data_IF_978301823223
#
_entry.id   IF_978301823223
#
_cell.length_a   1.000
_cell.length_b   1.000
_cell.length_c   1.000
_cell.angle_alpha   90.00
_cell.angle_beta   90.00
_cell.angle_gamma   90.00
#
_symmetry.space_group_name_H-M   'P 1'
#
loop_
_entity.id
_entity.type
_entity.pdbx_description
1 polymer ?
#
# COMPACT_ATOMS: atom_id res chain seq x y z
N UNK A 1 45.76 -8.86 -12.11
CA UNK A 1 45.00 -7.88 -11.67
C UNK A 1 43.70 -8.77 -11.43
N UNK A 2 43.37 -8.94 -10.00
CA UNK A 2 42.57 -9.79 -9.56
C UNK A 2 41.11 -8.86 -9.89
N UNK A 3 39.92 -9.37 -10.54
CA UNK A 3 38.85 -8.29 -10.56
C UNK A 3 38.04 -8.60 -9.20
N UNK A 4 38.08 -7.64 -8.26
CA UNK A 4 37.14 -7.94 -7.16
C UNK A 4 36.10 -8.10 -7.65
N UNK A 5 35.60 -9.33 -7.21
CA UNK A 5 34.25 -9.62 -7.55
C UNK A 5 33.18 -9.43 -6.67
N UNK A 6 32.21 -7.83 -6.99
CA UNK A 6 31.19 -7.56 -6.69
C UNK A 6 29.99 -8.20 -7.75
N UNK A 7 28.76 -8.31 -6.99
CA UNK A 7 27.48 -8.25 -7.21
C UNK A 7 26.57 -7.48 -7.17
N UNK A 8 25.70 -7.31 -8.05
CA UNK A 8 24.74 -6.32 -8.03
C UNK A 8 23.75 -6.97 -7.85
N UNK A 9 22.96 -7.81 -6.79
CA UNK A 9 22.00 -8.27 -6.49
C UNK A 9 20.58 -8.00 -6.58
N UNK A 10 19.68 -8.65 -7.20
CA UNK A 10 18.52 -8.24 -7.21
C UNK A 10 17.24 -8.56 -6.34
N UNK A 11 16.78 -7.63 -5.83
CA UNK A 11 16.11 -7.87 -4.47
C UNK A 11 14.67 -7.53 -4.78
N UNK A 12 13.98 -8.17 -3.39
CA UNK A 12 12.60 -7.57 -3.52
C UNK A 12 11.95 -7.22 -2.08
N UNK A 13 11.47 -6.14 -2.25
CA UNK A 13 11.31 -5.16 -0.93
C UNK A 13 10.10 -5.65 -0.33
N UNK A 14 9.58 -6.37 1.30
CA UNK A 14 8.86 -7.47 1.53
C UNK A 14 8.03 -6.31 1.59
N UNK A 15 8.33 -5.29 2.36
CA UNK A 15 7.53 -4.16 2.81
C UNK A 15 6.68 -3.66 1.97
N UNK A 16 6.82 -3.58 0.67
CA UNK A 16 5.73 -2.97 0.13
C UNK A 16 5.20 -3.87 -1.12
N UNK A 17 6.06 -5.35 -1.05
CA UNK A 17 5.48 -6.55 -2.36
C UNK A 17 4.09 -7.04 -1.54
N UNK A 18 3.22 -6.82 -2.68
CA UNK A 18 1.80 -7.38 -2.28
C UNK A 18 1.23 -8.61 -2.81
N UNK A 19 2.64 -9.70 -3.28
CA UNK A 19 2.59 -11.26 -3.64
C UNK A 19 1.94 -11.51 -4.39
N UNK A 20 1.22 -10.32 -5.45
CA UNK A 20 0.52 -10.67 -6.96
C UNK A 20 1.05 -12.02 -7.95
N UNK A 21 1.95 -12.34 -7.69
CA UNK A 21 3.07 -13.51 -8.15
C UNK A 21 3.65 -13.22 -9.64
N UNK A 22 3.15 -12.07 -9.97
CA UNK A 22 3.54 -11.31 -11.20
C UNK A 22 4.95 -11.35 -12.19
N UNK A 23 5.88 -10.86 -11.03
CA UNK A 23 7.20 -11.41 -10.68
C UNK A 23 7.80 -12.32 -11.39
N UNK A 24 7.18 -13.51 -10.52
CA UNK A 24 7.59 -14.96 -10.95
C UNK A 24 7.31 -15.36 -12.05
N UNK A 25 5.79 -15.06 -12.42
CA UNK A 25 5.09 -15.73 -13.52
C UNK A 25 5.95 -14.73 -14.78
N UNK A 26 6.51 -13.54 -14.93
CA UNK A 26 7.20 -13.02 -15.79
C UNK A 26 8.71 -13.43 -16.13
N UNK A 27 9.43 -14.12 -14.93
CA UNK A 27 10.77 -14.28 -15.08
C UNK A 27 11.10 -15.76 -16.34
N UNK A 28 12.04 -14.96 -17.20
CA UNK A 28 12.22 -16.38 -18.27
C UNK A 28 13.16 -17.40 -18.08
N UNK A 29 14.15 -17.27 -16.40
CA UNK A 29 15.28 -18.06 -15.95
C UNK A 29 14.72 -18.75 -14.72
N UNK A 30 13.43 -18.67 -13.99
CA UNK A 30 12.86 -18.88 -12.90
C UNK A 30 14.31 -18.56 -11.75
N UNK A 31 13.91 -17.43 -11.62
CA UNK A 31 15.11 -17.16 -10.71
C UNK A 31 14.14 -16.83 -9.40
N UNK A 32 13.38 -16.34 -9.40
CA UNK A 32 12.04 -15.50 -8.72
C UNK A 32 11.13 -17.24 -7.56
N UNK A 33 11.50 -16.73 -6.53
CA UNK A 33 10.34 -18.11 -5.91
C UNK A 33 9.49 -17.29 -4.51
N UNK A 34 8.65 -17.86 -3.96
CA UNK A 34 8.14 -17.28 -2.57
C UNK A 34 7.74 -18.86 -1.81
N UNK A 35 7.53 -17.94 -0.25
CA UNK A 35 7.59 -19.19 0.48
C UNK A 35 5.73 -18.57 0.85
N UNK A 36 5.57 -18.78 2.20
CA UNK A 36 4.35 -18.01 2.93
C UNK A 36 4.51 -16.67 3.04
N UNK A 37 5.83 -16.15 3.18
CA UNK A 37 6.01 -14.93 3.71
C UNK A 37 6.88 -13.84 2.31
N UNK A 38 7.69 -14.71 2.16
CA UNK A 38 8.27 -13.77 0.75
C UNK A 38 8.55 -13.85 -0.08
N UNK A 39 8.43 -12.99 -1.68
CA UNK A 39 9.08 -13.36 -2.58
C UNK A 39 10.88 -13.31 -2.87
N UNK A 40 11.48 -14.18 -3.70
CA UNK A 40 12.96 -13.50 -3.60
C UNK A 40 13.13 -14.21 -4.45
N UNK A 41 14.57 -13.37 -5.28
CA UNK A 41 15.29 -13.68 -6.28
C UNK A 41 16.60 -14.93 -5.70
N UNK A 42 16.55 -15.50 -6.96
CA UNK A 42 17.62 -16.50 -6.96
C UNK A 42 19.16 -15.92 -7.51
N UNK A 43 20.22 -15.16 -7.00
CA UNK A 43 21.16 -14.39 -7.49
C UNK A 43 21.91 -15.02 -8.30
N UNK A 44 21.74 -17.21 -8.32
CA UNK A 44 22.64 -17.67 -9.12
C UNK A 44 22.14 -18.01 -10.61
N UNK A 45 20.70 -18.32 -10.65
CA UNK A 45 20.10 -17.73 -11.67
C UNK A 45 19.91 -16.68 -12.45
N UNK A 46 19.74 -15.34 -11.68
CA UNK A 46 19.12 -14.47 -12.00
C UNK A 46 20.13 -13.74 -13.21
N UNK A 47 20.14 -13.83 -14.59
CA UNK A 47 20.42 -13.07 -16.22
C UNK A 47 20.43 -11.46 -16.40
N UNK A 48 19.33 -10.70 -15.05
CA UNK A 48 19.42 -9.29 -15.43
C UNK A 48 18.66 -8.65 -15.82
N UNK A 49 17.77 -9.70 -16.80
CA UNK A 49 17.20 -9.75 -18.01
C UNK A 49 15.71 -8.42 -17.82
N UNK A 50 15.68 -8.06 -16.68
CA UNK A 50 14.77 -6.74 -16.39
C UNK A 50 13.72 -7.18 -16.74
N UNK A 51 12.74 -8.46 -17.39
CA UNK A 51 11.29 -8.89 -17.28
C UNK A 51 10.53 -8.91 -16.34
N UNK A 52 10.88 -9.19 -15.21
CA UNK A 52 10.42 -8.55 -13.99
C UNK A 52 9.74 -7.32 -13.66
N UNK A 53 10.65 -6.41 -14.06
CA UNK A 53 10.57 -4.83 -13.27
C UNK A 53 9.52 -4.43 -13.92
N UNK A 54 8.58 -4.28 -15.27
CA UNK A 54 7.65 -3.25 -15.66
C UNK A 54 6.71 -3.89 -15.13
N UNK A 55 6.23 -5.11 -14.93
CA UNK A 55 4.77 -5.76 -14.58
C UNK A 55 4.76 -5.92 -12.88
N UNK A 56 5.51 -5.49 -12.21
CA UNK A 56 5.44 -4.98 -10.67
C UNK A 56 4.48 -3.96 -10.13
N UNK A 57 3.16 -3.79 -9.56
CA UNK A 57 2.82 -3.16 -9.52
C UNK A 57 2.73 -1.83 -8.39
N UNK A 58 3.51 -2.63 -7.93
CA UNK A 58 4.34 -1.75 -6.65
C UNK A 58 6.25 -0.96 -6.58
N UNK A 59 6.50 -1.89 -7.26
CA UNK A 59 7.69 -1.27 -7.54
C UNK A 59 8.88 -2.57 -6.53
N UNK A 60 8.31 -3.09 -5.90
CA UNK A 60 8.87 -4.36 -5.06
C UNK A 60 10.20 -4.58 -5.57
N UNK A 61 10.33 -5.03 -6.51
CA UNK A 61 11.80 -5.59 -7.37
C UNK A 61 12.31 -4.90 -8.26
N UNK A 62 12.40 -2.87 -7.53
CA UNK A 62 13.19 -2.65 -8.28
C UNK A 62 14.14 -2.27 -7.82
N UNK A 63 15.04 -3.19 -6.89
CA UNK A 63 15.47 -3.10 -5.79
C UNK A 63 17.33 -3.97 -5.80
N UNK A 64 18.25 -2.88 -5.67
CA UNK A 64 19.34 -4.12 -6.35
C UNK A 64 20.57 -3.72 -4.85
N UNK A 65 21.59 -4.45 -4.65
CA UNK A 65 22.36 -4.33 -3.36
C UNK A 65 23.54 -4.54 -4.10
N UNK A 66 24.36 -3.74 -4.08
CA UNK A 66 26.28 -4.32 -4.64
C UNK A 66 27.07 -4.75 -3.53
N UNK A 67 26.89 -6.49 -3.56
CA UNK A 67 27.62 -7.08 -2.53
C UNK A 67 28.49 -7.69 -3.28
N UNK A 68 29.58 -7.81 -2.56
CA UNK A 68 31.11 -9.10 -2.31
C UNK A 68 29.82 -10.53 -2.82
N UNK A 69 30.40 -11.09 -3.29
CA UNK A 69 30.10 -12.24 -4.03
C UNK A 69 29.75 -13.16 -2.74
N UNK A 70 31.15 -13.28 -2.01
CA UNK A 70 30.94 -13.84 -0.87
C UNK A 70 30.16 -13.66 0.41
N UNK A 71 29.44 -12.85 0.22
CA UNK A 71 28.41 -12.34 1.23
C UNK A 71 27.20 -11.46 0.26
N UNK A 72 26.92 -12.49 -0.37
CA UNK A 72 25.30 -12.63 -1.44
C UNK A 72 24.35 -12.99 -0.39
N UNK A 73 23.31 -12.31 -0.56
CA UNK A 73 22.08 -12.51 0.12
C UNK A 73 21.66 -14.25 -0.42
N UNK A 74 21.22 -15.16 0.76
CA UNK A 74 20.78 -16.77 0.02
C UNK A 74 19.51 -16.17 0.17
N UNK A 75 19.08 -17.28 -0.58
CA UNK A 75 17.30 -17.50 -0.45
C UNK A 75 16.48 -17.41 0.77
N UNK A 76 17.35 -18.20 1.78
CA UNK A 76 16.94 -18.61 2.91
C UNK A 76 17.15 -16.94 3.60
N UNK A 77 17.89 -16.35 3.30
CA UNK A 77 18.21 -15.14 4.33
C UNK A 77 16.66 -13.96 3.83
N UNK A 78 16.77 -14.27 2.66
CA UNK A 78 15.54 -13.45 2.08
C UNK A 78 14.52 -13.33 2.36
N UNK A 79 14.20 -14.74 2.36
CA UNK A 79 12.52 -15.38 2.76
C UNK A 79 12.56 -15.19 4.56
N UNK A 80 13.67 -14.47 5.35
CA UNK A 80 13.35 -14.29 6.45
C UNK A 80 13.36 -12.56 6.93
N UNK A 81 13.48 -12.30 5.46
CA UNK A 81 13.30 -10.99 5.94
C UNK A 81 12.25 -10.18 5.69
N UNK A 82 11.61 -8.94 7.29
CA UNK A 82 11.19 -7.69 6.88
C UNK A 82 11.09 -6.64 6.40
N UNK A 83 12.36 -6.54 6.12
CA UNK A 83 12.74 -4.50 4.98
C UNK A 83 14.19 -5.77 4.31
N UNK A 84 14.41 -4.76 3.03
CA UNK A 84 15.28 -4.65 2.80
C UNK A 84 16.37 -4.54 3.62
N UNK A 85 18.03 -5.53 3.45
CA UNK A 85 19.14 -4.93 3.88
C UNK A 85 19.82 -3.34 3.35
N UNK A 86 20.05 -2.75 4.25
CA UNK A 86 21.17 -1.70 4.31
C UNK A 86 21.95 -1.34 3.45
N UNK A 87 22.26 -0.85 2.35
CA UNK A 87 23.31 -0.50 1.51
C UNK A 87 24.66 -0.54 2.12
N UNK A 88 25.84 -1.73 2.02
CA UNK A 88 26.82 -1.43 1.95
C UNK A 88 27.74 -0.68 1.77
N UNK A 89 28.65 0.51 2.62
CA UNK A 89 29.28 1.39 2.74
C UNK A 89 30.39 1.02 1.62
N UNK A 90 31.48 1.60 1.33
CA UNK A 90 32.23 1.27 0.58
C UNK A 90 33.41 0.95 1.34
N UNK A 91 33.53 0.85 2.69
CA UNK A 91 35.03 0.29 3.30
C UNK A 91 34.16 -0.73 3.55
N UNK A 92 32.89 -1.69 3.69
CA UNK A 92 32.87 -2.70 4.00
C UNK A 92 32.53 -3.83 2.77
N UNK A 93 32.08 -2.67 1.76
CA UNK A 93 32.52 -3.37 0.33
C UNK A 93 34.09 -3.58 0.01
N UNK A 94 35.50 -2.77 0.76
CA UNK A 94 36.41 -3.35 0.40
C UNK A 94 36.65 -4.06 1.53
N UNK A 95 36.38 -3.99 2.79
CA UNK A 95 37.01 -5.17 3.84
C UNK A 95 36.42 -6.81 3.32
N UNK A 96 35.17 -6.97 2.56
CA UNK A 96 34.76 -7.94 2.17
C UNK A 96 35.59 -8.55 0.76
N UNK A 97 36.24 -7.83 0.60
CA UNK A 97 37.15 -8.16 -0.87
C UNK A 97 38.43 -8.45 0.06
N UNK A 98 38.95 -8.15 1.45
CA UNK A 98 39.79 -8.87 1.56
C UNK A 98 39.86 -10.50 2.17
N UNK A 99 38.35 -10.71 2.60
CA UNK A 99 38.44 -12.07 2.99
C UNK A 99 38.40 -13.21 1.82
N UNK A 100 38.24 -12.64 0.89
CA UNK A 100 38.15 -13.46 -0.33
C UNK A 100 39.14 -13.89 -1.33
N UNK A 101 40.41 -13.20 -0.21
CA UNK A 101 41.77 -13.22 -0.66
C UNK A 101 42.59 -14.51 0.09
N UNK A 102 42.01 -14.63 1.50
CA UNK A 102 42.50 -15.81 2.38
C UNK A 102 41.92 -16.79 2.41
N UNK A 103 40.86 -16.97 1.71
CA UNK A 103 40.08 -17.77 1.36
C UNK A 103 40.66 -19.28 0.20
N UNK A 104 41.53 -19.06 -0.27
CA UNK A 104 42.18 -19.46 -1.26
C UNK A 104 43.29 -20.93 -1.11
N UNK A 105 42.25 -21.66 -0.35
CA UNK A 105 42.78 -23.02 -0.42
C UNK A 105 41.63 -24.01 0.44
N UNK A 106 40.77 -24.32 -0.95
CA UNK A 106 39.37 -25.73 -0.80
C UNK A 106 39.01 -25.22 -2.10
N UNK A 107 38.94 -26.24 -3.00
CA UNK A 107 38.63 -26.77 -4.32
C UNK A 107 37.41 -25.87 -4.31
N UNK A 108 37.08 -25.17 -5.51
CA UNK A 108 36.00 -24.90 -5.94
C UNK A 108 35.24 -25.51 -6.49
N UNK A 109 33.65 -25.35 -6.21
CA UNK A 109 33.24 -26.27 -7.00
C UNK A 109 32.59 -25.35 -8.70
N UNK A 110 32.87 -26.04 -9.45
CA UNK A 110 33.11 -25.28 -10.94
C UNK A 110 31.56 -24.33 -11.20
N UNK A 111 31.71 -23.03 -11.07
CA UNK A 111 30.72 -22.49 -11.51
C UNK A 111 30.69 -22.19 -12.55
N UNK A 112 30.33 -22.89 -14.23
CA UNK A 112 30.54 -22.68 -15.07
C UNK A 112 30.08 -21.22 -15.49
N UNK A 113 31.14 -20.09 -16.13
CA UNK A 113 31.52 -19.23 -16.69
C UNK A 113 31.21 -19.35 -18.37
N UNK A 114 30.16 -19.50 -18.55
CA UNK A 114 29.53 -18.93 -19.70
C UNK A 114 29.87 -17.21 -20.28
N UNK A 115 30.74 -16.70 -20.54
CA UNK A 115 31.11 -15.88 -21.01
C UNK A 115 30.76 -15.35 -22.07
N UNK A 116 29.16 -15.13 -22.21
CA UNK A 116 28.00 -14.66 -23.13
C UNK A 116 28.84 -12.91 -22.59
N UNK A 117 28.75 -11.94 -24.07
CA UNK A 117 28.99 -10.96 -23.89
C UNK A 117 28.64 -10.34 -22.73
N UNK A 118 29.16 -9.24 -22.06
CA UNK A 118 28.82 -7.79 -21.36
C UNK A 118 28.38 -6.97 -22.40
N UNK A 119 27.06 -6.66 -22.94
CA UNK A 119 26.61 -5.61 -23.03
C UNK A 119 26.20 -4.76 -22.01
N UNK A 120 27.43 -3.61 -21.91
CA UNK A 120 26.58 -2.66 -20.65
C UNK A 120 25.52 -2.95 -20.72
N UNK A 121 24.62 -2.59 -19.21
CA UNK A 121 23.37 -2.29 -18.65
C UNK A 121 23.10 -1.13 -19.75
N UNK A 122 22.08 -1.59 -20.42
CA UNK A 122 21.31 0.04 -21.19
C UNK A 122 20.41 0.59 -19.67
N UNK A 123 21.65 1.76 -19.39
CA UNK A 123 20.98 2.43 -18.56
C UNK A 123 19.05 2.52 -18.71
N UNK A 124 18.45 1.83 -18.31
CA UNK A 124 17.02 1.86 -17.84
C UNK A 124 16.74 3.41 -17.83
N UNK A 125 16.52 4.24 -18.49
CA UNK A 125 16.06 5.50 -18.45
C UNK A 125 14.98 5.68 -17.02
N UNK A 126 15.34 6.41 -16.02
CA UNK A 126 14.90 6.67 -15.09
C UNK A 126 12.96 6.63 -15.16
N UNK A 127 11.93 6.04 -14.70
CA UNK A 127 11.14 6.80 -15.70
C UNK A 127 10.88 8.05 -15.59
N UNK A 128 9.85 8.20 -16.32
CA UNK A 128 9.71 9.79 -16.66
C UNK A 128 9.29 10.24 -15.18
N UNK A 129 9.67 11.40 -14.23
CA UNK A 129 9.33 11.84 -13.00
C UNK A 129 7.92 12.20 -13.21
N UNK A 130 7.17 11.41 -13.12
CA UNK A 130 5.35 11.71 -13.18
C UNK A 130 4.94 12.09 -11.70
N UNK A 131 5.57 11.65 -10.98
CA UNK A 131 6.04 12.59 -9.22
C UNK A 131 5.48 13.42 -9.45
N UNK A 132 6.12 14.49 -10.06
CA UNK A 132 6.38 15.91 -10.44
C UNK A 132 4.92 16.21 -10.81
N UNK A 133 3.82 15.41 -11.60
CA UNK A 133 2.63 15.83 -12.06
C UNK A 133 1.53 15.42 -11.29
N UNK A 134 2.18 14.34 -10.16
CA UNK A 134 1.19 14.59 -9.03
C UNK A 134 1.44 15.17 -7.62
N UNK A 135 2.74 15.48 -7.44
CA UNK A 135 3.25 15.59 -6.06
C UNK A 135 3.09 16.82 -5.54
N UNK A 136 3.11 18.13 -5.93
CA UNK A 136 3.26 19.26 -5.56
C UNK A 136 2.38 19.41 -4.52
N UNK A 137 0.79 19.16 -4.30
CA UNK A 137 -0.23 19.00 -3.82
C UNK A 137 0.09 19.07 -2.16
N UNK A 138 -0.43 20.56 -1.27
CA UNK A 138 -0.57 20.50 -0.54
C UNK A 138 -1.76 20.07 0.05
N UNK A 139 -1.82 19.12 1.33
CA UNK A 139 -2.93 19.00 2.26
C UNK A 139 -4.03 20.40 2.01
N UNK A 140 -3.24 21.29 2.58
CA UNK A 140 -4.32 22.18 3.19
C UNK A 140 -4.54 23.06 1.72
N UNK A 141 -4.23 22.65 0.40
CA UNK A 141 -4.75 23.21 -0.75
C UNK A 141 -5.47 22.29 -1.91
N UNK A 142 -6.12 20.52 -1.34
CA UNK A 142 -6.37 19.44 -2.20
C UNK A 142 -7.08 20.18 -3.52
N UNK A 143 -6.54 19.30 -4.57
CA UNK A 143 -7.23 19.56 -5.94
C UNK A 143 -8.33 18.62 -6.04
N UNK A 144 -9.71 19.15 -6.16
CA UNK A 144 -11.12 18.55 -6.10
C UNK A 144 -11.65 18.82 -7.47
N UNK A 145 -12.22 17.80 -8.13
CA UNK A 145 -12.96 17.95 -9.09
C UNK A 145 -12.31 18.33 -10.80
N UNK A 146 -11.10 17.95 -10.64
CA UNK A 146 -10.46 18.18 -11.66
C UNK A 146 -10.59 17.82 -13.03
N UNK A 147 -11.51 16.63 -12.89
CA UNK A 147 -11.54 15.49 -14.08
C UNK A 147 -13.35 15.19 -13.70
N UNK A 148 -14.04 15.41 -15.23
CA UNK A 148 -15.84 14.87 -14.90
C UNK A 148 -16.50 16.08 -14.96
N UNK A 149 -17.89 16.09 -15.64
CA UNK A 149 -18.86 16.74 -15.25
C UNK A 149 -19.15 17.48 -14.12
N UNK A 150 -19.02 18.74 -13.82
CA UNK A 150 -19.86 19.09 -13.03
C UNK A 150 -21.06 20.51 -13.05
N UNK A 151 -21.64 20.52 -12.41
CA UNK A 151 -23.09 22.15 -12.43
C UNK A 151 -22.68 22.86 -13.22
N UNK A 152 -20.89 23.22 -13.10
CA UNK A 152 -20.04 24.69 -13.70
C UNK A 152 -19.79 24.54 -14.73
N UNK A 153 -19.62 23.35 -15.32
CA UNK A 153 -18.57 22.23 -16.31
C UNK A 153 -19.71 21.34 -16.75
N UNK A 154 -20.34 20.90 -17.56
CA UNK A 154 -20.83 19.95 -17.56
C UNK A 154 -20.09 19.29 -18.71
N UNK A 155 -19.26 20.19 -19.49
CA UNK A 155 -18.19 19.19 -20.78
C UNK A 155 -16.63 18.99 -19.73
N UNK A 156 -16.58 19.45 -19.09
CA UNK A 156 -15.32 18.79 -18.60
C UNK A 156 -14.88 17.42 -18.67
N UNK A 157 -13.48 17.47 -18.94
CA UNK A 157 -13.17 16.10 -19.56
C UNK A 157 -13.34 15.26 -18.95
N UNK A 158 -13.09 13.97 -18.90
CA UNK A 158 -13.14 12.87 -17.98
C UNK A 158 -11.29 11.80 -18.57
N UNK A 159 -10.81 11.89 -17.01
CA UNK A 159 -9.83 11.34 -17.27
C UNK A 159 -9.91 9.62 -17.44
N UNK A 160 -8.67 9.20 -18.25
CA UNK A 160 -8.63 7.65 -19.10
C UNK A 160 -7.34 7.00 -18.47
N UNK A 161 -7.47 5.96 -17.11
CA UNK A 161 -6.40 5.52 -16.71
C UNK A 161 -6.10 3.52 -17.41
N UNK A 162 -5.05 3.66 -17.51
CA UNK A 162 -4.50 2.01 -17.99
C UNK A 162 -4.85 1.20 -16.61
N UNK A 163 -4.81 0.13 -16.51
CA UNK A 163 -4.83 -1.02 -15.39
C UNK A 163 -3.67 -1.46 -15.55
N UNK A 164 -2.60 -1.08 -14.80
CA UNK A 164 -1.51 -1.79 -14.72
C UNK A 164 -1.08 -2.86 -13.54
N UNK A 165 -1.74 -3.09 -12.91
CA UNK A 165 -1.99 -4.66 -11.73
C UNK A 165 -3.36 -4.55 -11.44
N UNK A 166 -4.05 -5.53 -11.01
CA UNK A 166 -5.11 -6.13 -10.45
C UNK A 166 -5.15 -7.35 -9.94
N UNK A 167 -5.10 -7.79 -8.35
CA UNK A 167 -4.76 -8.47 -8.02
C UNK A 167 -5.28 -8.57 -6.93
N UNK A 168 -5.99 -9.80 -6.26
CA UNK A 168 -6.51 -10.04 -5.23
C UNK A 168 -6.12 -9.90 -3.91
N UNK A 169 -5.94 -9.41 -2.71
CA UNK A 169 -5.75 -9.28 -1.91
C UNK A 169 -6.09 -9.60 -0.46
N UNK A 170 -7.16 -11.23 -0.88
CA UNK A 170 -7.44 -11.74 -0.15
C UNK A 170 -7.19 -13.06 -0.34
N UNK A 171 -7.35 -14.12 0.96
CA UNK A 171 -7.09 -15.25 0.28
C UNK A 171 -8.17 -16.05 -0.77
N UNK A 172 -8.11 -16.79 -1.39
CA UNK A 172 -9.01 -17.36 -2.39
C UNK A 172 -9.64 -18.70 -1.62
N UNK A 173 -10.95 -18.63 -2.44
CA UNK A 173 -11.89 -19.50 -1.64
C UNK A 173 -12.85 -18.80 -0.75
N UNK A 174 -12.55 -17.45 -0.07
CA UNK A 174 -12.94 -17.11 0.85
C UNK A 174 -14.27 -16.26 0.30
N UNK A 175 -15.12 -15.43 1.41
CA UNK A 175 -16.19 -14.78 1.34
C UNK A 175 -15.99 -13.66 0.42
N UNK A 176 -14.68 -13.26 1.35
CA UNK A 176 -14.64 -11.48 0.83
C UNK A 176 -13.88 -12.09 -0.03
N UNK A 177 -14.02 -11.49 -2.17
CA UNK A 177 -13.18 -11.41 -2.83
C UNK A 177 -12.98 -10.15 -2.92
N UNK A 178 -11.47 -9.41 -2.22
CA UNK A 178 -10.90 -8.19 -2.27
C UNK A 178 -9.92 -7.73 -3.32
N UNK A 179 -9.86 -6.51 -4.18
CA UNK A 179 -8.97 -6.99 -5.16
C UNK A 179 -8.10 -4.91 -4.73
N UNK A 180 -6.59 -4.98 -5.21
CA UNK A 180 -6.02 -4.20 -5.01
C UNK A 180 -6.13 -3.85 -6.52
N UNK A 181 -6.57 -2.53 -6.96
CA UNK A 181 -6.25 -1.94 -8.51
C UNK A 181 -5.28 -1.14 -8.87
N UNK A 182 -4.93 -1.39 -9.58
CA UNK A 182 -3.38 0.03 -10.20
C UNK A 182 -3.86 0.45 -10.99
N UNK A 183 -4.08 1.93 -11.18
CA UNK A 183 -4.66 2.85 -12.82
C UNK A 183 -3.47 3.58 -13.06
N UNK A 184 -2.86 3.56 -13.92
CA UNK A 184 -2.32 4.40 -14.66
C UNK A 184 -2.47 5.69 -15.59
N UNK A 185 -2.15 6.85 -14.89
CA UNK A 185 -2.46 7.86 -15.93
C UNK A 185 -1.82 8.22 -16.94
N UNK A 186 -1.00 7.93 -17.09
CA UNK A 186 0.42 7.96 -17.88
C UNK A 186 0.61 9.33 -18.32
N UNK A 187 0.32 10.74 -19.21
CA UNK A 187 0.74 12.15 -19.06
C UNK A 187 0.06 12.96 -18.76
N UNK A 188 -1.50 12.38 -18.47
CA UNK A 188 -2.56 12.91 -17.71
C UNK A 188 -2.42 13.10 -16.28
N UNK A 189 -2.31 14.54 -16.16
CA UNK A 189 -1.90 14.80 -14.62
C UNK A 189 -3.10 14.61 -13.67
N UNK A 190 -2.93 13.29 -12.70
CA UNK A 190 -4.31 13.36 -12.01
C UNK A 190 -3.42 13.30 -10.61
N UNK A 191 -3.48 14.59 -10.10
CA UNK A 191 -3.13 15.06 -8.58
C UNK A 191 -4.25 14.11 -7.84
N UNK A 192 -3.44 13.35 -6.46
CA UNK A 192 -3.95 13.28 -5.69
C UNK A 192 -3.92 12.99 -4.17
N UNK A 193 -4.67 13.26 -2.85
CA UNK A 193 -3.60 13.12 -1.50
C UNK A 193 -4.47 11.91 -0.90
N UNK A 194 -3.80 11.33 -0.15
CA UNK A 194 -4.02 10.62 1.02
C UNK A 194 -5.49 10.95 1.44
N UNK A 195 -6.12 10.12 1.66
CA UNK A 195 -7.80 9.92 2.41
C UNK A 195 -8.60 11.06 0.97
N UNK A 196 -8.05 11.18 0.16
CA UNK A 196 -9.37 11.35 -0.90
C UNK A 196 -9.84 10.27 -1.71
N UNK A 197 -10.81 10.49 -3.11
CA UNK A 197 -11.11 9.34 -3.80
C UNK A 197 -11.52 9.63 -4.75
N UNK A 198 -11.33 9.04 -5.78
CA UNK A 198 -11.83 9.20 -7.24
C UNK A 198 -13.13 8.36 -7.33
N UNK A 199 -13.86 8.76 -8.70
CA UNK A 199 -14.87 8.21 -9.24
C UNK A 199 -14.38 7.24 -9.93
N UNK A 200 -15.20 6.25 -10.78
CA UNK A 200 -15.50 5.19 -11.37
C UNK A 200 -16.80 5.06 -12.31
N UNK A 201 -16.28 5.25 -13.67
CA UNK A 201 -17.50 5.14 -14.48
C UNK A 201 -17.29 3.94 -15.03
N UNK A 202 -18.59 2.89 -14.97
CA UNK A 202 -18.52 1.76 -15.57
C UNK A 202 -19.38 2.02 -16.84
N UNK A 203 -18.91 1.04 -17.84
CA UNK A 203 -19.30 0.95 -19.30
C UNK A 203 -20.92 0.95 -19.48
N UNK A 204 -21.34 1.01 -20.76
CA UNK A 204 -22.63 1.07 -20.83
C UNK A 204 -23.60 1.99 -20.47
N UNK A 205 -25.16 2.13 -20.65
CA UNK A 205 -26.43 2.49 -20.05
C UNK A 205 -27.03 2.17 -19.04
N UNK A 206 -27.37 2.97 -18.37
CA UNK A 206 -28.80 2.35 -17.60
C UNK A 206 -29.57 2.39 -18.22
N UNK A 207 -30.81 1.58 -17.50
CA UNK A 207 -32.41 1.19 -17.89
C UNK A 207 -32.97 2.41 -18.47
N UNK A 208 -32.73 3.82 -18.78
CA UNK A 208 -32.97 4.64 -18.64
C UNK A 208 -32.10 5.20 -20.33
N UNK A 209 -30.96 4.47 -20.46
CA UNK A 209 -29.95 4.65 -22.21
C UNK A 209 -29.50 6.04 -21.47
N UNK A 210 -28.91 6.29 -20.17
CA UNK A 210 -28.00 7.15 -19.28
C UNK A 210 -26.45 6.56 -19.35
N UNK A 211 -25.55 6.69 -19.57
CA UNK A 211 -24.12 6.64 -18.63
C UNK A 211 -24.37 6.43 -17.53
N UNK A 212 -23.91 4.94 -17.02
CA UNK A 212 -24.08 4.86 -15.64
C UNK A 212 -23.70 6.23 -14.38
N UNK A 213 -23.83 5.96 -13.39
CA UNK A 213 -23.13 6.34 -12.58
C UNK A 213 -21.88 6.65 -11.54
N UNK A 214 -20.98 7.64 -11.40
CA UNK A 214 -19.61 6.57 -10.87
C UNK A 214 -19.51 6.70 -9.69
N UNK A 215 -19.36 5.35 -9.39
CA UNK A 215 -18.85 4.97 -7.69
C UNK A 215 -17.46 5.57 -7.50
N UNK A 216 -17.43 6.25 -6.19
CA UNK A 216 -16.18 6.77 -5.68
C UNK A 216 -15.61 5.49 -4.88
N UNK A 217 -14.32 5.12 -4.90
CA UNK A 217 -13.47 4.03 -4.14
C UNK A 217 -12.13 5.25 -3.55
N UNK A 218 -11.72 5.28 -2.24
CA UNK A 218 -11.03 6.09 -1.47
C UNK A 218 -9.80 5.37 -1.56
N UNK A 219 -9.01 6.43 -2.10
CA UNK A 219 -7.45 5.97 -2.95
C UNK A 219 -6.82 4.87 -1.87
N UNK A 220 -5.92 4.16 -2.14
CA UNK A 220 -4.96 3.10 -1.34
C UNK A 220 -3.72 3.56 -1.77
N UNK A 221 -3.28 4.02 -2.15
CA UNK A 221 -1.40 4.34 -2.55
C UNK A 221 -1.42 6.09 -2.10
N UNK A 222 -0.27 6.65 -2.12
CA UNK A 222 0.20 7.55 -2.24
C UNK A 222 0.33 8.58 -2.57
N UNK A 223 0.29 9.99 -2.57
CA UNK A 223 -0.09 10.89 -3.63
C UNK A 223 1.10 11.21 -4.83
N UNK A 224 2.43 10.85 -4.43
CA UNK A 224 3.95 10.37 -5.47
C UNK A 224 3.55 9.12 -6.02
N UNK A 225 2.37 8.49 -6.24
CA UNK A 225 1.85 7.04 -6.86
C UNK A 225 1.85 5.73 -6.30
N UNK A 226 1.28 5.02 -6.46
CA UNK A 226 1.49 3.28 -5.93
C UNK A 226 3.11 2.63 -6.19
N UNK A 227 3.42 3.00 -7.50
CA UNK A 227 4.85 2.74 -7.95
C UNK A 227 5.40 4.53 -7.42
N UNK A 228 6.63 4.75 -6.84
CA UNK A 228 7.24 5.81 -6.21
C UNK A 228 7.74 6.46 -7.84
N UNK A 229 6.88 7.30 -7.85
CA UNK A 229 7.20 8.21 -9.12
C UNK A 229 6.78 8.48 -10.33
N UNK A 230 5.51 7.79 -10.34
CA UNK A 230 4.58 7.32 -11.20
C UNK A 230 3.43 8.00 -11.04
N UNK A 231 2.85 8.10 -12.19
CA UNK A 231 1.72 8.92 -12.45
C UNK A 231 0.52 7.80 -12.11
N UNK A 232 -0.01 7.38 -11.02
CA UNK A 232 -0.54 6.40 -11.03
C UNK A 232 -1.29 6.43 -9.32
N UNK A 233 -2.60 5.63 -9.48
CA UNK A 233 -3.18 5.39 -8.32
C UNK A 233 -3.89 4.45 -7.84
N UNK A 234 -4.30 3.56 -6.56
CA UNK A 234 -4.33 2.10 -6.63
C UNK A 234 -5.61 2.38 -5.39
N UNK A 235 -6.70 1.59 -5.99
CA UNK A 235 -8.13 1.29 -5.12
C UNK A 235 -8.33 0.21 -4.51
N UNK A 236 -8.74 -0.53 -3.12
CA UNK A 236 -9.08 -1.57 -3.02
C UNK A 236 -10.69 -1.42 -2.93
N UNK A 237 -10.62 -2.51 -3.82
CA UNK A 237 -11.68 -2.78 -4.05
C UNK A 237 -12.68 -4.07 -3.57
N UNK A 238 -13.76 -4.30 -3.06
CA UNK A 238 -14.55 -5.59 -3.05
C UNK A 238 -15.33 -5.66 -3.42
N UNK A 239 -15.52 -7.43 -4.09
CA UNK A 239 -16.39 -7.73 -5.27
C UNK A 239 -17.76 -7.65 -4.48
N UNK A 240 -18.88 -6.87 -4.87
CA UNK A 240 -20.33 -7.35 -4.27
C UNK A 240 -20.89 -8.05 -5.36
N UNK A 241 -21.07 -9.53 -4.19
CA UNK A 241 -22.21 -10.15 -4.92
C UNK A 241 -23.37 -10.89 -4.32
N UNK A 242 -23.15 -9.73 -2.93
CA UNK A 242 -24.82 -9.61 -2.12
C UNK A 242 -24.76 -8.48 -1.39
N UNK A 243 -26.51 -8.23 -1.56
CA UNK A 243 -26.85 -6.91 -0.61
C UNK A 243 -26.59 -6.88 0.99
N UNK A 244 -26.97 -5.48 1.43
CA UNK A 244 -27.00 -5.31 2.92
C UNK A 244 -27.83 -6.65 3.73
N UNK A 245 -28.84 -7.24 2.98
CA UNK A 245 -29.83 -8.44 3.73
C UNK A 245 -29.30 -10.12 3.07
N UNK A 246 -28.02 -10.08 2.72
CA UNK A 246 -27.66 -11.59 1.95
C UNK A 246 -28.50 -11.98 0.73
N UNK A 247 -29.28 -11.32 -0.28
CA UNK A 247 -29.96 -11.25 -1.75
C UNK A 247 -28.78 -11.25 -2.52
N UNK A 248 -28.39 -12.54 -2.99
CA UNK A 248 -27.63 -12.23 -4.74
C UNK A 248 -28.04 -10.94 -5.18
N UNK A 249 -26.67 -10.02 -5.76
CA UNK A 249 -26.36 -9.01 -6.50
C UNK A 249 -25.47 -8.98 -7.21
N UNK A 250 -25.20 -8.88 -8.51
CA UNK A 250 -24.06 -8.44 -8.91
C UNK A 250 -23.70 -6.53 -8.94
N UNK A 251 -23.00 -6.33 -8.18
CA UNK A 251 -22.66 -5.10 -7.94
C UNK A 251 -21.93 -4.79 -9.49
N UNK A 252 -22.21 -3.32 -10.07
CA UNK A 252 -21.98 -3.50 -11.75
C UNK A 252 -20.35 -2.57 -11.20
N UNK A 253 -20.33 -2.02 -10.87
CA UNK A 253 -19.15 -1.23 -11.18
C UNK A 253 -17.64 -2.02 -9.86
N UNK A 254 -18.14 -2.43 -9.09
CA UNK A 254 -17.66 -3.70 -8.44
C UNK A 254 -16.62 -4.52 -9.53
N UNK A 255 -17.80 -5.76 -10.06
CA UNK A 255 -17.77 -6.70 -10.48
C UNK A 255 -16.73 -6.15 -11.94
N UNK A 256 -17.22 -5.09 -12.41
CA UNK A 256 -16.70 -4.65 -13.84
C UNK A 256 -14.88 -4.57 -13.54
N UNK A 257 -14.77 -3.68 -12.01
CA UNK A 257 -13.02 -3.50 -11.90
C UNK A 257 -12.34 -4.66 -11.42
N UNK A 258 -13.21 -5.52 -10.71
CA UNK A 258 -12.73 -7.06 -10.59
C UNK A 258 -11.90 -7.76 -11.29
N UNK A 259 -12.95 -7.20 -12.67
CA UNK A 259 -12.70 -8.95 -13.95
C UNK A 259 -11.66 -7.51 -14.88
N UNK A 260 -11.60 -6.52 -14.57
CA UNK A 260 -10.55 -5.73 -15.37
C UNK A 260 -9.09 -6.38 -15.54
N UNK A 261 -8.41 -6.57 -16.87
CA UNK A 261 -7.39 -7.18 -17.32
C UNK A 261 -6.08 -6.11 -16.94
N UNK A 262 -4.91 -6.28 -17.05
CA UNK A 262 -3.71 -5.42 -17.56
C UNK A 262 -4.03 -4.84 -18.94
N UNK A 263 -3.59 -3.70 -19.11
CA UNK A 263 -3.72 -3.01 -20.43
C UNK A 263 -5.19 -2.29 -20.60
N UNK A 264 -6.41 -2.67 -19.70
CA UNK A 264 -7.85 -2.38 -20.17
C UNK A 264 -7.52 -1.01 -19.70
N UNK A 265 -8.90 -0.28 -20.44
CA UNK A 265 -8.61 1.18 -19.95
C UNK A 265 -9.74 1.17 -18.75
N UNK A 266 -10.07 2.31 -17.95
CA UNK A 266 -11.37 2.78 -17.49
C UNK A 266 -11.80 4.03 -17.40
N UNK A 267 -12.51 5.06 -17.33
CA UNK A 267 -12.78 6.19 -17.05
C UNK A 267 -12.48 6.67 -15.54
N UNK A 268 -12.43 7.50 -15.46
CA UNK A 268 -11.88 8.24 -13.89
C UNK A 268 -12.22 9.45 -14.11
N UNK A 269 -13.03 9.89 -13.13
CA UNK A 269 -13.33 11.32 -12.72
C UNK A 269 -13.38 11.51 -11.26
N UNK A 270 -12.76 13.02 -10.83
CA UNK A 270 -12.52 13.36 -9.38
C UNK A 270 -10.97 14.02 -9.68
N UNK A 271 -10.37 13.81 -8.81
CA UNK A 271 -9.96 13.54 -7.06
C UNK A 271 -11.44 14.10 -6.41
N UNK A 272 -12.12 13.66 -5.25
CA UNK A 272 -13.00 13.87 -4.35
C UNK A 272 -12.24 14.30 -3.01
N UNK A 273 -13.20 14.87 -1.95
CA UNK A 273 -13.13 14.93 -0.45
C UNK A 273 -11.80 15.71 -0.40
N UNK A 274 -11.88 16.48 0.44
CA UNK A 274 -11.43 17.49 1.20
C UNK A 274 -10.93 17.41 3.18
N UNK A 275 -12.08 16.59 3.54
CA UNK A 275 -12.56 16.05 5.22
C UNK A 275 -11.64 15.62 5.56
N UNK A 276 -11.04 14.30 4.80
CA UNK A 276 -10.53 13.07 5.29
C UNK A 276 -8.46 13.55 5.20
N UNK A 277 -8.20 14.41 5.16
CA UNK A 277 -7.32 14.23 4.49
C UNK A 277 -5.76 13.63 5.74
N UNK A 278 -4.63 13.17 5.37
CA UNK A 278 -3.65 13.17 6.16
C UNK A 278 -2.96 14.38 6.46
N UNK A 279 -2.52 14.88 7.63
CA UNK A 279 -2.02 16.01 8.23
C UNK A 279 -0.48 15.88 7.61
N UNK A 280 0.08 17.02 7.41
CA UNK A 280 1.21 17.30 6.99
C UNK A 280 2.60 17.81 7.76
N UNK A 281 2.08 17.97 9.14
CA UNK A 281 2.99 18.18 10.15
C UNK A 281 4.06 17.46 10.54
N UNK A 282 5.10 17.50 10.72
CA UNK A 282 5.74 16.69 11.61
C UNK A 282 5.11 16.11 12.80
N UNK A 283 5.18 15.02 13.72
CA UNK A 283 5.40 14.50 14.83
C UNK A 283 3.71 14.47 14.95
N UNK A 284 2.84 14.33 13.92
CA UNK A 284 1.51 13.82 14.11
C UNK A 284 1.31 12.43 14.29
N UNK A 285 0.98 12.22 15.34
CA UNK A 285 -0.03 10.62 15.62
C UNK A 285 -1.35 10.78 14.94
N UNK A 286 -1.07 9.42 14.15
CA UNK A 286 -2.41 9.09 13.34
C UNK A 286 -2.97 7.47 13.58
N UNK A 287 -4.14 7.93 14.36
CA UNK A 287 -4.92 6.57 14.87
C UNK A 287 -5.57 6.01 14.21
N UNK A 288 -5.58 5.41 12.98
CA UNK A 288 -6.55 4.68 12.19
C UNK A 288 -7.50 3.34 12.36
N UNK A 289 -9.03 3.69 12.17
CA UNK A 289 -9.57 2.82 12.75
C UNK A 289 -10.55 2.26 11.18
N UNK A 290 -10.58 1.17 11.08
CA UNK A 290 -11.33 0.52 9.84
C UNK A 290 -11.46 -1.21 9.91
N UNK A 291 -12.55 -1.37 8.92
CA UNK A 291 -12.88 -2.67 8.71
C UNK A 291 -13.13 -2.67 7.20
N UNK A 292 -12.63 -4.06 6.71
CA UNK A 292 -12.70 -4.23 5.52
C UNK A 292 -12.07 -3.20 4.35
N UNK A 293 -12.99 -2.65 3.26
CA UNK A 293 -11.96 -1.84 2.21
C UNK A 293 -12.49 -0.01 2.68
N UNK A 294 -12.27 0.01 3.91
CA UNK A 294 -11.79 0.85 4.61
C UNK A 294 -10.14 1.28 5.06
N UNK A 295 -9.66 0.16 5.10
CA UNK A 295 -8.19 0.09 4.64
C UNK A 295 -7.77 0.29 3.67
N UNK A 296 -8.22 0.93 3.13
CA UNK A 296 -7.79 1.60 1.42
C UNK A 296 -6.96 2.98 1.87
N UNK A 297 -7.18 4.29 2.84
CA UNK A 297 -7.10 5.33 2.83
C UNK A 297 -6.12 5.29 3.66
N UNK A 298 -6.31 4.00 4.62
CA UNK A 298 -5.07 3.69 5.66
C UNK A 298 -3.89 3.30 5.01
N UNK A 299 -4.10 2.86 4.52
CA UNK A 299 -2.65 2.56 3.57
C UNK A 299 -2.03 3.25 2.59
N UNK A 300 -3.37 3.80 2.26
CA UNK A 300 -2.40 5.03 1.75
C UNK A 300 -1.36 6.06 2.62
N UNK A 301 -2.05 6.55 3.52
CA UNK A 301 -1.71 7.30 4.74
C UNK A 301 -0.18 6.56 5.31
N UNK A 302 -0.28 5.20 5.53
CA UNK A 302 1.04 4.40 6.00
C UNK A 302 1.77 4.45 5.55
N UNK A 303 2.11 4.12 4.14
CA UNK A 303 2.77 4.25 2.64
C UNK A 303 3.60 5.19 2.67
N UNK A 304 2.73 6.58 2.25
CA UNK A 304 3.06 8.22 2.98
C UNK A 304 4.27 8.24 3.88
N UNK A 305 3.74 8.10 5.18
CA UNK A 305 4.77 8.04 6.20
C UNK A 305 5.95 7.47 6.09
N UNK A 306 5.76 6.09 5.50
CA UNK A 306 7.31 5.14 5.36
C UNK A 306 8.10 5.83 4.61
N UNK A 307 7.43 6.64 3.19
CA UNK A 307 8.18 7.22 2.41
C UNK A 307 9.16 8.30 2.81
N UNK A 308 8.29 9.21 3.50
CA UNK A 308 8.78 10.62 4.35
C UNK A 308 10.10 10.05 5.13
N UNK A 309 9.83 9.32 5.97
CA UNK A 309 10.25 8.71 6.83
C UNK A 309 11.52 8.41 6.87
N UNK A 310 12.02 7.62 5.63
CA UNK A 310 12.74 6.85 5.05
C UNK A 310 13.78 7.95 4.40
N UNK A 311 13.03 9.13 3.88
CA UNK A 311 13.61 10.52 2.85
C UNK A 311 14.50 11.54 4.10
N UNK A 312 13.53 10.93 5.60
CA UNK A 312 14.44 11.70 6.71
C UNK A 312 13.64 13.04 6.95
N UNK A 313 12.12 13.15 6.21
CA UNK A 313 11.78 14.45 6.17
C UNK A 313 10.17 14.74 7.98
N UNK A 314 10.12 13.02 8.08
CA UNK A 314 9.13 12.56 9.39
C UNK A 314 9.92 12.14 10.45
N UNK A 315 9.64 12.88 11.90
CA UNK A 315 10.41 11.91 12.78
C UNK A 315 9.19 12.47 13.98
N UNK A 316 9.21 11.18 14.46
CA UNK A 316 8.65 10.91 16.11
C UNK A 316 6.91 11.05 15.99
N UNK A 317 6.07 10.99 15.04
CA UNK A 317 4.84 10.56 15.57
C UNK A 317 4.44 9.14 14.87
N UNK A 318 3.26 8.95 15.75
CA UNK A 318 2.83 7.31 16.45
C UNK A 318 1.91 6.96 15.30
N UNK A 319 1.78 5.98 14.46
CA UNK A 319 0.98 5.40 13.83
C UNK A 319 0.11 3.96 14.48
N UNK A 320 -0.85 4.46 14.60
CA UNK A 320 -1.86 3.03 15.70
C UNK A 320 -2.89 2.63 14.80
N UNK A 321 -2.72 1.30 14.50
CA UNK A 321 -4.03 0.87 13.37
C UNK A 321 -5.11 -0.26 13.75
N UNK A 322 -6.09 0.11 14.25
CA UNK A 322 -7.13 -0.91 14.86
C UNK A 322 -7.75 -1.67 13.29
N UNK A 323 -7.17 -2.54 13.13
CA UNK A 323 -8.01 -3.33 11.64
C UNK A 323 -9.11 -4.35 12.31
N UNK A 324 -10.26 -3.91 11.61
CA UNK A 324 -11.52 -5.40 12.11
C UNK A 324 -11.68 -5.78 10.91
N UNK A 325 -11.91 -7.74 10.69
CA UNK A 325 -12.21 -8.58 10.13
C UNK A 325 -12.96 -9.60 10.11
N UNK A 326 -13.55 -10.91 9.01
CA UNK A 326 -14.21 -11.38 9.85
C UNK A 326 -12.78 -12.70 10.54
N UNK A 327 -11.88 -12.68 9.62
CA UNK A 327 -11.23 -13.99 9.90
C UNK A 327 -9.99 -13.22 9.32
N UNK A 328 -8.56 -13.43 9.94
CA UNK A 328 -7.10 -13.18 9.43
C UNK A 328 -7.40 -13.70 7.83
N UNK A 329 -7.97 -14.49 6.99
CA UNK A 329 -7.87 -14.83 5.86
C UNK A 329 -8.43 -14.10 4.64
N UNK A 330 -9.24 -13.32 5.32
CA UNK A 330 -10.16 -11.71 4.99
C UNK A 330 -9.31 -10.69 5.26
N UNK A 331 -8.65 -10.51 5.78
CA UNK A 331 -7.85 -8.78 5.64
C UNK A 331 -7.43 -8.57 4.21
N UNK A 332 -7.89 -7.64 3.43
CA UNK A 332 -6.72 -6.76 2.32
C UNK A 332 -5.46 -6.52 3.05
N UNK A 333 -4.19 -7.00 1.82
CA UNK A 333 -3.10 -6.53 2.58
C UNK A 333 -2.62 -7.64 3.37
N UNK A 334 -3.08 -8.73 3.58
CA UNK A 334 -2.14 -10.02 4.11
C UNK A 334 -1.05 -10.02 3.70
N UNK A 335 -0.23 -10.10 4.93
CA UNK A 335 1.27 -10.32 4.78
C UNK A 335 2.08 -9.19 4.86
N UNK A 336 2.25 -7.92 3.85
CA UNK A 336 2.56 -6.81 3.62
C UNK A 336 2.30 -5.96 5.26
N UNK A 337 1.27 -5.92 5.27
CA UNK A 337 0.92 -4.82 6.62
C UNK A 337 1.51 -5.78 8.03
N UNK A 338 0.99 -7.01 7.88
CA UNK A 338 2.11 -7.59 9.20
C UNK A 338 3.46 -7.61 9.02
N UNK A 339 4.04 -7.62 8.17
CA UNK A 339 5.74 -7.36 8.07
C UNK A 339 6.23 -6.06 8.30
N UNK A 340 5.13 -5.05 8.43
CA UNK A 340 5.68 -3.96 9.01
C UNK A 340 6.43 -3.96 10.37
N UNK A 341 7.63 -3.29 10.91
CA UNK A 341 8.30 -3.13 12.05
C UNK A 341 7.32 -2.43 13.15
N UNK A 342 7.00 -2.90 13.76
CA UNK A 342 6.28 -2.29 14.93
C UNK A 342 6.58 -1.11 15.57
N UNK A 343 7.67 -0.55 15.79
CA UNK A 343 8.19 0.42 15.60
C UNK A 343 7.74 1.57 14.90
N UNK A 344 7.18 0.92 13.75
CA UNK A 344 6.59 1.95 12.91
C UNK A 344 5.58 2.23 12.97
N UNK A 345 4.38 1.39 13.13
CA UNK A 345 3.49 1.19 12.90
C UNK A 345 3.02 -0.18 14.12
N UNK A 346 1.74 0.58 15.07
CA UNK A 346 1.49 -0.89 16.04
C UNK A 346 -0.18 -0.73 15.70
N UNK A 347 -0.11 -2.05 15.02
CA UNK A 347 -1.15 -2.86 14.48
C UNK A 347 -1.80 -3.63 15.55
N UNK A 348 -3.27 -3.61 15.62
CA UNK A 348 -4.52 -4.27 16.48
C UNK A 348 -5.77 -4.85 15.77
N UNK A 349 -5.51 -6.19 15.76
CA UNK A 349 -6.43 -6.96 14.33
C UNK A 349 -7.47 -7.60 15.37
N UNK A 350 -8.71 -7.11 14.76
CA UNK A 350 -9.64 -7.53 15.33
C UNK A 350 -11.36 -8.51 14.64
N UNK A 351 -11.06 -9.45 14.49
CA UNK A 351 -11.56 -10.85 14.32
C UNK A 351 -12.77 -11.03 14.80
N UNK A 352 -13.96 -11.30 14.27
CA UNK A 352 -15.54 -11.25 14.59
C UNK A 352 -15.90 -12.98 14.59
N UNK A 353 -15.23 -13.58 13.42
CA UNK A 353 -15.45 -14.96 13.53
C UNK A 353 -14.59 -15.96 13.04
N UNK A 354 -13.27 -15.38 13.87
CA UNK A 354 -12.09 -16.55 13.55
C UNK A 354 -12.34 -17.89 14.62
N UNK A 355 -11.64 -18.67 13.65
CA UNK A 355 -12.32 -20.10 14.49
C UNK A 355 -11.30 -20.17 15.83
N UNK A 356 -11.87 -20.40 16.56
CA UNK A 356 -10.86 -20.66 18.10
C UNK A 356 -10.64 -19.42 18.91
N UNK A 357 -11.19 -18.53 18.35
CA UNK A 357 -11.15 -17.02 19.04
C UNK A 357 -12.74 -16.23 19.33
N UNK A 358 -12.28 -15.81 20.53
CA UNK A 358 -13.60 -14.73 21.15
C UNK A 358 -14.21 -13.89 19.82
N UNK A 359 -15.35 -13.97 19.64
CA UNK A 359 -15.56 -12.66 18.96
C UNK A 359 -15.00 -11.11 19.65
N UNK A 360 -14.71 -10.16 18.53
CA UNK A 360 -14.03 -9.06 19.06
C UNK A 360 -14.13 -8.39 17.64
N UNK A 361 -14.33 -6.58 18.33
CA UNK A 361 -14.52 -5.99 16.98
C UNK A 361 -12.95 -4.82 17.43
N UNK A 362 -13.19 -3.72 16.43
CA UNK A 362 -11.98 -2.59 16.39
C UNK A 362 -12.74 -2.18 17.87
N UNK A 363 -14.02 -1.82 18.37
CA UNK A 363 -14.08 -0.85 19.21
C UNK A 363 -14.06 -1.25 20.63
N UNK A 364 -13.65 -2.73 21.21
CA UNK A 364 -12.90 -3.55 21.47
C UNK A 364 -11.88 -3.49 21.86
N UNK A 365 -11.19 -3.59 20.87
CA UNK A 365 -9.34 -3.22 20.82
C UNK A 365 -9.25 -2.07 21.11
N UNK A 366 -10.15 -1.14 20.71
CA UNK A 366 -9.90 0.35 21.00
C UNK A 366 -9.93 0.36 23.04
N UNK A 367 -10.90 -0.58 23.80
CA UNK A 367 -11.38 -0.01 25.15
C UNK A 367 -10.35 -0.91 25.71
N UNK A 368 -9.62 -2.11 25.31
CA UNK A 368 -8.50 -2.93 25.75
C UNK A 368 -7.17 -1.87 25.46
N UNK A 369 -6.71 -0.32 24.65
CA UNK A 369 -5.91 0.36 24.85
C UNK A 369 -6.46 1.52 25.58
N UNK A 370 -7.17 1.97 26.54
CA UNK A 370 -8.22 2.88 26.96
C UNK A 370 -7.35 3.80 27.70
N UNK A 371 -6.06 3.14 28.31
CA UNK A 371 -4.98 4.03 28.61
C UNK A 371 -4.02 4.76 27.36
N UNK A 372 -3.99 3.98 26.68
CA UNK A 372 -3.05 5.11 24.84
C UNK A 372 -4.03 5.98 24.33
N UNK A 373 -5.05 5.00 24.09
CA UNK A 373 -6.26 6.04 23.53
C UNK A 373 -6.62 7.18 23.94
N UNK A 374 -6.59 7.18 25.27
CA UNK A 374 -6.79 8.03 26.64
C UNK A 374 -5.91 9.26 26.25
N UNK A 375 -4.35 9.07 26.26
CA UNK A 375 -3.51 10.55 26.35
C UNK A 375 -3.55 10.94 24.81
N UNK A 376 -3.64 9.89 23.65
CA UNK A 376 -4.00 10.87 22.33
C UNK A 376 -5.09 10.99 22.15
N UNK A 377 -6.31 10.39 22.59
CA UNK A 377 -7.24 11.91 22.86
C UNK A 377 -7.06 13.07 23.10
N UNK A 378 -6.03 13.34 24.24
CA UNK A 378 -6.26 14.58 24.58
C UNK A 378 -4.73 15.16 24.46
N UNK A 379 -3.61 14.39 23.36
CA UNK A 379 -2.38 15.41 22.15
C UNK A 379 -3.04 16.27 21.02
N UNK A 380 -2.96 17.26 21.17
CA UNK A 380 -3.26 17.88 20.07
C UNK A 380 -2.60 17.56 19.13
N UNK A 381 -1.75 16.70 18.71
CA UNK A 381 -1.16 16.28 17.07
C UNK A 381 -1.47 14.73 17.19
N UNK A 382 -2.47 14.49 17.56
CA UNK A 382 -3.36 13.37 17.48
C UNK A 382 -4.34 13.59 16.38
N UNK A 383 -4.74 13.11 15.49
CA UNK A 383 -5.72 12.91 14.22
C UNK A 383 -6.39 11.41 14.02
N UNK A 384 -7.32 11.25 14.27
CA UNK A 384 -8.12 10.38 14.37
C UNK A 384 -8.48 9.31 12.82
N UNK A 385 -8.70 8.83 12.52
CA UNK A 385 -9.41 8.24 10.95
C UNK A 385 -10.06 7.29 10.98
N UNK A 386 -11.44 7.32 10.82
CA UNK A 386 -12.54 5.90 10.78
C UNK A 386 -12.76 5.80 9.35
N UNK A 387 -12.72 4.27 9.34
CA UNK A 387 -13.26 4.19 7.04
C UNK A 387 -13.89 2.67 7.52
N UNK A 388 -14.96 2.67 6.52
CA UNK A 388 -15.79 1.58 6.57
C UNK A 388 -17.34 1.30 7.12
N UNK A 389 -17.68 0.18 7.52
CA UNK A 389 -19.11 0.50 7.68
C UNK A 389 -19.95 1.60 8.89
N UNK A 390 -21.49 1.83 8.46
CA UNK A 390 -21.69 2.57 9.23
C UNK A 390 -22.15 2.25 10.94
N UNK A 391 -22.16 1.13 10.90
CA UNK A 391 -22.55 0.57 12.20
C UNK A 391 -21.21 0.73 13.04
N UNK A 392 -19.74 0.46 12.25
CA UNK A 392 -18.37 0.38 13.15
C UNK A 392 -18.35 2.03 13.57
N UNK A 393 -18.79 2.75 12.81
CA UNK A 393 -18.61 3.80 13.90
C UNK A 393 -19.48 4.31 14.33
N UNK A 394 -20.84 4.66 14.69
CA UNK A 394 -21.35 4.46 15.99
C UNK A 394 -20.53 3.73 17.44
N UNK A 395 -20.15 2.24 17.09
CA UNK A 395 -19.44 1.42 17.87
C UNK A 395 -18.28 1.95 18.56
N UNK A 396 -17.33 3.00 17.15
CA UNK A 396 -15.89 3.33 17.59
C UNK A 396 -16.08 4.53 18.54
N UNK A 397 -17.59 5.74 18.23
CA UNK A 397 -17.29 6.73 18.85
C UNK A 397 -17.92 6.44 20.29
N UNK A 398 -18.97 5.42 20.40
CA UNK A 398 -18.94 5.04 21.69
C UNK A 398 -17.63 5.08 22.26
N UNK A 399 -17.14 4.01 22.37
CA UNK A 399 -15.65 3.88 23.06
C UNK A 399 -14.77 4.31 23.15
N UNK A 400 -14.79 5.34 21.68
CA UNK A 400 -14.23 6.65 22.63
C UNK A 400 -14.37 7.62 22.94
N UNK A 401 -15.77 7.81 23.83
CA UNK A 401 -16.44 8.50 24.61
C UNK A 401 -16.45 7.09 26.13
N UNK A 402 -16.63 6.04 26.41
CA UNK A 402 -15.99 5.31 27.44
C UNK A 402 -14.81 5.36 27.98
N UNK A 403 -13.87 5.17 27.05
CA UNK A 403 -12.34 5.46 26.87
C UNK A 403 -11.75 7.18 28.01
N UNK A 404 -12.65 8.35 26.88
CA UNK A 404 -12.43 9.57 27.36
C UNK A 404 -13.24 9.55 28.96
N UNK A 405 -14.25 9.19 29.54
CA UNK A 405 -14.50 9.18 30.60
C UNK A 405 -13.74 8.43 31.75
N UNK A 406 -13.24 6.89 31.34
CA UNK A 406 -12.39 6.36 31.91
C UNK A 406 -11.10 7.14 32.21
N UNK A 407 -10.35 8.01 31.86
CA UNK A 407 -9.40 8.83 32.27
C UNK A 407 -9.44 10.01 32.45
N UNK A 408 -10.81 10.30 32.59
CA UNK A 408 -11.36 11.56 33.45
C UNK A 408 -11.37 12.64 32.50
N UNK A 409 -11.61 12.73 31.42
CA UNK A 409 -12.00 13.74 30.47
C UNK A 409 -13.39 13.95 30.31
N UNK A 410 -13.83 15.22 29.55
CA UNK A 410 -15.23 15.50 29.54
C UNK A 410 -15.59 15.00 28.02
N UNK A 411 -15.93 14.45 27.36
CA UNK A 411 -16.36 13.54 26.06
C UNK A 411 -16.82 15.02 25.44
N UNK A 412 -17.82 15.13 25.79
CA UNK A 412 -18.66 15.97 24.90
C UNK A 412 -17.77 17.93 24.29
N UNK A 413 -16.40 18.26 25.41
CA UNK A 413 -15.74 18.77 25.41
C UNK A 413 -14.61 18.16 24.33
N UNK A 414 -13.96 17.39 24.60
CA UNK A 414 -12.63 16.35 23.83
C UNK A 414 -13.55 16.56 22.30
N UNK A 415 -14.62 16.15 22.53
CA UNK A 415 -15.49 15.41 20.87
C UNK A 415 -15.56 17.07 20.05
N UNK A 416 -16.22 18.25 20.92
CA UNK A 416 -16.10 19.47 20.14
C UNK A 416 -14.52 19.53 19.82
N UNK A 417 -13.74 19.68 20.25
CA UNK A 417 -12.37 20.34 20.04
C UNK A 417 -11.65 19.58 18.88
N UNK A 418 -11.90 17.94 19.01
CA UNK A 418 -11.57 17.01 17.73
C UNK A 418 -12.03 17.46 16.61
N UNK A 419 -13.84 17.52 16.51
CA UNK A 419 -14.24 18.27 15.43
C UNK A 419 -13.86 19.50 14.86
N UNK A 420 -13.96 20.48 15.89
CA UNK A 420 -13.23 21.64 15.80
C UNK A 420 -12.18 22.33 14.69
N UNK A 421 -11.07 21.07 15.52
CA UNK A 421 -9.97 21.14 14.91
C UNK A 421 -9.45 20.33 14.28
N UNK A 422 -10.34 20.21 13.63
CA UNK A 422 -10.20 18.88 12.40
C UNK A 422 -9.54 17.45 12.63
N UNK A 423 -9.43 16.86 13.79
CA UNK A 423 -9.08 15.53 14.44
C UNK A 423 -9.78 14.45 14.32
N UNK A 424 -10.73 14.56 14.13
CA UNK A 424 -12.00 13.45 13.71
C UNK A 424 -12.05 13.16 12.37
N UNK A 425 -11.83 12.26 12.05
CA UNK A 425 -12.29 12.52 10.53
C UNK A 425 -13.00 10.65 10.41
N UNK A 426 -14.22 11.09 9.41
CA UNK A 426 -15.20 9.80 9.32
C UNK A 426 -15.18 9.92 7.99
N UNK A 427 -15.58 8.62 6.99
CA UNK A 427 -15.79 7.93 5.78
C UNK A 427 -16.44 6.83 6.29
N UNK A 428 -17.34 6.70 6.43
CA UNK A 428 -18.08 5.92 6.56
C UNK A 428 -19.47 5.42 5.28
N UNK A 429 -20.11 4.11 4.90
CA UNK A 429 -20.89 3.64 4.16
C UNK A 429 -21.48 2.51 4.04
#
# INVERSE_FOLDING_TARGET
>A
MTSSAVLNQHLIDPEICIRCNTCEASCPVGAITHDSNNYVVDAAKCNFCMACVPPCPTGSIDNWRTVPIVRAYSLEAQLGWEELPVELTADELSAGQSLANDASDGSPAQVATTAAGVSTPQAVSAPPNYGALCAPWSAAVPQVNVYGPSANDPDKTIATATVTGNVRVTQVGKQNDTHHLVLDFGTVPFPVLEGQSIGIIAPGLDAKGKPHHARQYSIASPRNGERAGYNNASLTIKRVLEDHEGNPVLGLASNFMCDLKVGETVQVIGPFGSSFLMPNHPHSNIVMICTGTGSAPMRAMTEWRRREQKAGRFEGGKLLLFFGARTQAELPYFGPLQSLPKEFIDIEFAYSREPGLSKRYVQDALRDRSADIGKLLNDPNTYFYVCGLKAMEEGVLLALKDIAEEVGLVWDEIGAHLKKDNRLHLETY
#
